data_IF_068765430674
#
_entry.id   IF_068765430674
#
_cell.length_a   1.000
_cell.length_b   1.000
_cell.length_c   1.000
_cell.angle_alpha   90.00
_cell.angle_beta   90.00
_cell.angle_gamma   90.00
#
_symmetry.space_group_name_H-M   'P 1'
#
loop_
_entity.id
_entity.type
_entity.pdbx_description
1 polymer ?
#
# COMPACT_ATOMS: atom_id res chain seq x y z
N UNK A 1 48.02 16.11 36.46
CA UNK A 1 47.67 14.87 35.84
C UNK A 1 46.86 15.01 35.01
N UNK A 2 46.94 14.46 33.54
CA UNK A 2 46.67 15.45 32.54
C UNK A 2 45.68 14.07 32.36
N UNK A 3 43.88 15.41 31.52
CA UNK A 3 43.33 14.90 30.81
C UNK A 3 43.34 14.10 29.41
N UNK A 4 43.93 13.51 28.68
CA UNK A 4 43.61 13.04 27.32
C UNK A 4 42.70 13.40 26.71
N UNK A 5 43.06 14.41 25.71
CA UNK A 5 41.56 14.67 25.07
C UNK A 5 41.72 13.70 23.31
N UNK A 6 40.61 12.98 23.39
CA UNK A 6 40.58 11.45 22.43
C UNK A 6 40.28 12.43 20.90
N UNK A 7 40.91 13.17 19.51
CA UNK A 7 40.86 13.31 18.90
C UNK A 7 40.39 11.88 17.80
N UNK A 8 39.03 12.22 17.13
CA UNK A 8 38.05 11.28 16.64
C UNK A 8 38.47 11.57 15.09
N UNK A 9 39.08 10.64 14.46
CA UNK A 9 39.33 10.92 12.73
C UNK A 9 38.04 10.47 11.88
N UNK A 10 38.16 11.55 10.85
CA UNK A 10 36.95 11.28 10.30
C UNK A 10 36.88 10.21 9.60
N UNK A 11 35.28 9.49 9.23
CA UNK A 11 35.34 8.41 8.02
C UNK A 11 35.02 8.83 6.69
N UNK A 12 36.20 8.73 6.18
CA UNK A 12 35.37 9.52 4.23
C UNK A 12 35.17 8.37 3.87
N UNK A 13 33.51 7.74 3.47
CA UNK A 13 32.68 6.66 2.72
C UNK A 13 33.18 7.36 1.17
N UNK A 14 33.90 6.91 0.17
CA UNK A 14 33.97 6.83 -0.82
C UNK A 14 32.72 6.38 -1.87
N UNK A 15 31.51 6.69 -2.46
CA UNK A 15 30.69 5.94 -3.42
C UNK A 15 30.98 5.57 -4.73
N UNK A 16 31.37 4.80 -4.73
CA UNK A 16 31.76 3.58 -6.10
C UNK A 16 30.71 3.64 -7.28
N UNK A 17 30.78 4.74 -7.96
CA UNK A 17 29.79 4.53 -8.91
C UNK A 17 30.41 3.29 -9.53
N UNK A 18 29.70 2.19 -10.37
CA UNK A 18 29.36 1.31 -11.22
C UNK A 18 29.45 1.69 -12.73
N UNK A 19 30.04 1.48 -13.65
CA UNK A 19 29.79 2.01 -15.28
C UNK A 19 29.43 1.07 -15.81
N UNK A 20 28.31 0.39 -16.68
CA UNK A 20 27.90 -0.42 -17.22
C UNK A 20 28.51 -0.37 -18.33
N UNK A 21 29.90 -0.95 -18.75
CA UNK A 21 30.39 -1.32 -19.94
C UNK A 21 29.36 -2.44 -20.80
N UNK A 22 28.44 -2.12 -22.00
CA UNK A 22 27.80 -2.98 -23.12
C UNK A 22 28.66 -2.71 -24.11
N UNK A 23 29.44 -4.04 -24.50
CA UNK A 23 30.31 -3.76 -25.64
C UNK A 23 28.99 -5.05 -26.39
N UNK A 24 29.21 -4.06 -27.66
CA UNK A 24 29.27 -5.50 -28.94
C UNK A 24 30.58 -5.33 -29.58
N UNK A 25 31.03 -6.63 -30.14
CA UNK A 25 31.88 -6.94 -30.88
C UNK A 25 31.44 -7.50 -32.05
N UNK A 26 31.84 -7.05 -33.48
CA UNK A 26 32.06 -7.16 -35.02
C UNK A 26 32.51 -6.00 -35.91
N UNK A 27 33.77 -5.84 -36.40
CA UNK A 27 34.32 -7.14 -37.10
C UNK A 27 35.21 -6.17 -38.11
N UNK A 28 36.87 -7.06 -38.33
CA UNK A 28 37.77 -6.39 -38.55
C UNK A 28 37.93 -5.89 -40.25
N UNK A 29 38.75 -4.16 -40.39
CA UNK A 29 39.50 -3.91 -41.09
C UNK A 29 39.46 -3.63 -42.67
N UNK A 30 39.88 -2.27 -43.27
CA UNK A 30 41.40 -1.40 -42.78
C UNK A 30 41.34 -0.34 -43.17
N UNK A 31 42.35 0.91 -42.75
CA UNK A 31 42.78 1.96 -42.44
C UNK A 31 43.46 2.67 -44.15
N UNK A 32 43.32 3.52 -44.42
CA UNK A 32 44.17 4.76 -44.13
C UNK A 32 43.57 6.27 -44.13
N UNK A 33 43.75 7.36 -43.97
CA UNK A 33 45.09 8.04 -43.51
C UNK A 33 45.04 9.42 -42.64
N UNK A 34 46.52 9.45 -41.94
CA UNK A 34 46.25 11.33 -41.42
C UNK A 34 47.32 11.70 -42.42
N UNK A 35 47.57 13.37 -42.05
CA UNK A 35 47.61 13.96 -40.83
C UNK A 35 46.76 15.33 -41.02
N UNK A 36 46.64 16.41 -39.42
CA UNK A 36 48.21 16.84 -39.22
C UNK A 36 47.80 17.88 -37.86
N UNK A 37 48.92 18.13 -37.25
CA UNK A 37 49.04 18.70 -36.09
C UNK A 37 48.37 20.38 -35.89
N UNK A 38 47.81 21.06 -34.35
CA UNK A 38 48.16 22.01 -33.79
C UNK A 38 47.61 23.43 -34.27
N UNK A 39 46.79 23.93 -34.16
CA UNK A 39 47.21 25.05 -33.51
C UNK A 39 45.82 25.82 -32.63
N UNK A 40 45.73 26.35 -31.36
CA UNK A 40 45.20 26.99 -30.16
C UNK A 40 45.59 28.31 -30.37
N UNK A 41 44.35 29.07 -30.51
CA UNK A 41 44.85 30.18 -29.28
C UNK A 41 42.80 30.64 -29.03
N UNK A 42 43.00 30.43 -28.04
CA UNK A 42 41.37 31.59 -27.43
C UNK A 42 40.64 32.24 -28.29
N UNK A 43 39.53 32.26 -28.41
CA UNK A 43 38.24 33.74 -28.13
C UNK A 43 36.96 33.02 -27.35
N UNK A 44 37.25 34.45 -26.09
CA UNK A 44 35.99 34.27 -25.45
C UNK A 44 35.03 34.75 -26.53
N UNK A 45 33.85 33.47 -25.89
CA UNK A 45 32.51 34.14 -26.32
C UNK A 45 30.97 33.86 -25.36
N UNK A 46 30.45 34.42 -25.05
CA UNK A 46 29.89 34.36 -24.14
C UNK A 46 28.78 33.50 -23.90
N UNK A 47 28.60 33.14 -22.36
CA UNK A 47 27.69 32.17 -21.77
C UNK A 47 25.86 32.86 -22.26
N UNK A 48 25.25 32.18 -23.16
CA UNK A 48 24.01 32.07 -22.51
C UNK A 48 23.78 31.16 -20.85
N UNK A 49 23.91 31.79 -20.35
CA UNK A 49 23.34 31.87 -19.02
C UNK A 49 21.83 30.89 -19.15
N UNK A 50 21.57 29.60 -19.18
CA UNK A 50 20.59 28.63 -19.33
C UNK A 50 20.26 28.39 -17.75
N UNK A 51 19.02 29.71 -17.47
CA UNK A 51 18.21 29.96 -16.62
C UNK A 51 17.58 28.68 -16.43
N UNK A 52 18.42 27.68 -14.90
CA UNK A 52 17.71 26.61 -14.63
C UNK A 52 16.62 26.83 -14.19
N UNK A 53 15.24 27.37 -14.52
CA UNK A 53 14.00 27.51 -14.46
C UNK A 53 13.39 25.60 -14.29
N UNK A 54 13.18 25.67 -13.63
CA UNK A 54 12.24 24.62 -13.20
C UNK A 54 11.28 24.10 -13.77
N UNK A 55 11.42 23.47 -15.09
CA UNK A 55 10.28 23.19 -16.03
C UNK A 55 8.40 22.80 -14.91
N UNK A 56 8.29 23.66 -14.68
CA UNK A 56 7.04 23.47 -14.07
C UNK A 56 6.03 22.51 -14.69
N UNK A 57 5.85 21.36 -14.71
CA UNK A 57 4.62 20.59 -14.97
C UNK A 57 3.05 21.23 -15.22
N UNK A 58 2.31 21.51 -16.28
CA UNK A 58 0.83 22.45 -16.12
C UNK A 58 -0.17 22.22 -14.79
N UNK A 59 0.18 21.04 -13.97
CA UNK A 59 -0.38 21.18 -12.78
C UNK A 59 0.10 21.97 -11.81
N UNK A 60 1.18 22.80 -11.63
CA UNK A 60 1.08 24.03 -10.71
C UNK A 60 2.09 22.68 -9.85
N UNK A 61 2.35 21.79 -9.54
CA UNK A 61 2.71 20.87 -8.91
C UNK A 61 4.19 20.69 -8.41
N UNK A 62 4.98 20.77 -7.77
CA UNK A 62 6.11 20.20 -7.40
C UNK A 62 6.29 18.31 -7.80
N UNK A 63 7.32 17.77 -8.54
CA UNK A 63 7.40 16.52 -8.48
C UNK A 63 6.99 15.44 -7.49
N UNK A 64 7.39 15.57 -6.41
CA UNK A 64 7.42 15.40 -5.08
C UNK A 64 5.82 15.47 -4.69
N UNK A 65 5.18 16.39 -4.72
CA UNK A 65 3.24 16.36 -4.39
C UNK A 65 3.11 15.40 -5.31
N UNK A 66 3.50 15.61 -6.74
CA UNK A 66 2.27 14.39 -8.02
C UNK A 66 3.02 13.03 -7.83
N UNK A 67 4.03 12.56 -7.00
CA UNK A 67 4.03 11.81 -7.20
C UNK A 67 3.57 10.75 -5.67
N UNK A 68 3.33 11.86 -4.35
CA UNK A 68 2.62 11.39 -3.40
C UNK A 68 1.27 11.22 -3.88
N UNK A 69 0.59 12.10 -4.63
CA UNK A 69 -1.31 12.12 -5.35
C UNK A 69 -1.30 10.85 -5.93
N UNK A 70 0.06 10.32 -7.01
CA UNK A 70 -0.43 9.41 -7.46
C UNK A 70 -0.45 7.91 -6.57
N UNK A 71 0.50 8.23 -5.80
CA UNK A 71 0.82 6.77 -4.44
C UNK A 71 -0.56 6.74 -3.97
N UNK A 72 -1.18 8.11 -3.45
CA UNK A 72 -2.41 7.96 -2.74
C UNK A 72 -3.33 7.78 -3.13
N UNK A 73 -4.04 8.29 -5.06
CA UNK A 73 -4.45 7.07 -5.66
C UNK A 73 -4.57 5.71 -6.00
N UNK A 74 -3.53 5.32 -6.13
CA UNK A 74 -2.84 3.71 -6.42
C UNK A 74 -3.15 3.12 -4.58
N UNK A 75 -3.11 3.42 -4.04
CA UNK A 75 -3.69 2.93 -2.64
C UNK A 75 -4.80 3.08 -2.46
N UNK A 76 -5.78 4.22 -2.66
CA UNK A 76 -7.64 4.27 -2.79
C UNK A 76 -8.02 3.00 -3.81
N UNK A 77 -7.10 3.11 -4.99
CA UNK A 77 -7.82 2.04 -6.12
C UNK A 77 -7.33 0.69 -5.28
N UNK A 78 -6.30 -0.11 -5.05
CA UNK A 78 -6.16 -0.74 -4.09
C UNK A 78 -7.32 -1.23 -3.37
N UNK A 79 -6.92 -0.42 -2.12
CA UNK A 79 -8.31 -0.70 -1.25
C UNK A 79 -9.84 -0.99 -1.54
N UNK A 80 -10.17 -0.38 -2.66
CA UNK A 80 -11.09 -0.17 -3.09
C UNK A 80 -11.39 -2.07 -3.98
N UNK A 81 -10.42 -1.75 -5.02
CA UNK A 81 -10.60 -3.40 -5.42
C UNK A 81 -10.24 -4.65 -4.12
N UNK A 82 -9.43 -4.50 -3.44
CA UNK A 82 -9.31 -5.30 -2.06
C UNK A 82 -11.06 -5.55 -1.31
N UNK A 83 -11.48 -4.15 -0.92
CA UNK A 83 -13.17 -4.84 -0.37
C UNK A 83 -13.94 -5.31 -1.83
N UNK A 84 -13.77 -4.99 -2.92
CA UNK A 84 -14.60 -5.59 -4.01
C UNK A 84 -14.52 -7.08 -3.76
N UNK A 85 -12.87 -7.51 -4.63
CA UNK A 85 -12.54 -8.79 -4.84
C UNK A 85 -13.07 -9.82 -2.97
N UNK A 86 -13.08 -8.98 -2.10
CA UNK A 86 -13.09 -9.55 -0.68
C UNK A 86 -14.93 -9.56 -0.39
N UNK A 87 -15.48 -8.96 -1.12
CA UNK A 87 -17.09 -9.17 -1.33
C UNK A 87 -17.12 -10.69 -2.08
N UNK A 88 -16.89 -10.20 -3.13
CA UNK A 88 -16.97 -11.76 -4.07
C UNK A 88 -16.46 -12.83 -4.25
N UNK A 89 -15.06 -12.86 -3.39
CA UNK A 89 -14.98 -14.35 -2.77
C UNK A 89 -15.34 -14.73 -1.43
N UNK A 90 -16.30 -14.09 -0.81
CA UNK A 90 -16.81 -14.24 0.67
C UNK A 90 -17.77 -15.12 0.47
N UNK A 91 -18.78 -15.69 -0.04
CA UNK A 91 -19.36 -16.61 -0.45
C UNK A 91 -18.75 -17.97 -0.64
N UNK A 92 -17.92 -17.87 -2.13
CA UNK A 92 -16.79 -19.42 -1.75
C UNK A 92 -16.17 -19.58 -0.72
N UNK A 93 -15.95 -18.43 -0.52
CA UNK A 93 -14.70 -18.44 0.84
C UNK A 93 -15.75 -19.35 1.96
N UNK A 94 -16.84 -19.08 2.30
CA UNK A 94 -17.26 -19.91 3.06
C UNK A 94 -18.51 -21.12 3.04
N UNK A 95 -18.42 -21.55 1.50
CA UNK A 95 -18.72 -23.09 1.03
C UNK A 95 -17.26 -23.83 1.38
N UNK A 96 -16.06 -23.12 1.15
CA UNK A 96 -15.28 -24.19 1.49
C UNK A 96 -14.49 -24.44 2.59
N UNK A 97 -14.83 -23.59 3.94
CA UNK A 97 -14.54 -23.48 5.08
C UNK A 97 -15.77 -22.68 5.77
N UNK A 98 -16.74 -23.90 5.97
CA UNK A 98 -18.05 -23.90 6.44
C UNK A 98 -17.44 -24.05 8.48
N UNK A 99 -17.13 -24.95 8.62
CA UNK A 99 -16.49 -24.98 9.71
C UNK A 99 -16.55 -24.00 10.62
N UNK A 100 -15.16 -22.80 9.54
CA UNK A 100 -14.90 -21.29 10.37
C UNK A 100 -15.88 -20.51 10.30
N UNK A 101 -16.70 -20.20 9.23
CA UNK A 101 -17.35 -19.47 8.72
C UNK A 101 -18.74 -20.09 8.25
N UNK A 102 -19.64 -20.33 9.38
CA UNK A 102 -20.98 -21.22 8.91
C UNK A 102 -21.83 -19.86 8.06
N UNK A 103 -22.74 -20.34 7.24
CA UNK A 103 -23.25 -19.77 6.23
C UNK A 103 -24.41 -18.88 6.70
N UNK A 104 -25.12 -18.85 8.51
CA UNK A 104 -25.64 -18.20 9.22
C UNK A 104 -25.10 -16.83 9.74
N UNK A 105 -24.18 -15.86 8.57
CA UNK A 105 -23.62 -14.51 8.72
C UNK A 105 -22.95 -14.56 10.00
N UNK A 106 -22.89 -15.39 10.72
CA UNK A 106 -22.06 -15.26 12.14
C UNK A 106 -20.47 -15.52 11.81
N UNK A 107 -19.97 -13.86 12.44
CA UNK A 107 -18.64 -14.36 11.95
C UNK A 107 -17.39 -14.98 13.14
N UNK A 108 -16.75 -15.99 13.25
CA UNK A 108 -16.08 -16.38 14.22
C UNK A 108 -14.64 -15.65 14.47
N UNK A 109 -13.84 -15.72 15.40
CA UNK A 109 -12.66 -15.15 15.41
C UNK A 109 -11.67 -15.96 15.01
N UNK A 110 -10.47 -15.63 14.07
CA UNK A 110 -9.89 -16.30 13.58
C UNK A 110 -8.55 -16.21 13.97
N UNK A 111 -7.93 -17.62 13.84
CA UNK A 111 -6.58 -17.87 14.77
C UNK A 111 -5.61 -16.95 14.07
N UNK A 112 -4.69 -16.45 15.03
CA UNK A 112 -3.26 -15.79 14.47
C UNK A 112 -2.36 -16.84 13.98
N UNK A 113 -2.40 -16.28 12.48
CA UNK A 113 -1.49 -16.79 11.14
C UNK A 113 -2.37 -18.24 10.66
N UNK A 114 -3.49 -17.92 10.82
CA UNK A 114 -4.43 -18.65 10.16
C UNK A 114 -4.28 -18.76 8.18
N UNK A 115 -3.48 -17.49 7.57
CA UNK A 115 -3.17 -17.23 6.11
C UNK A 115 -1.96 -18.58 5.72
N UNK A 116 -0.95 -18.87 6.85
CA UNK A 116 -0.11 -19.65 6.64
C UNK A 116 -0.67 -21.53 6.53
N UNK A 117 -2.27 -21.73 7.37
CA UNK A 117 -2.96 -22.68 7.00
C UNK A 117 -3.93 -23.03 5.88
N UNK A 118 -4.22 -21.81 5.44
CA UNK A 118 -4.68 -21.55 4.63
C UNK A 118 -3.88 -21.61 2.87
N UNK A 119 -2.75 -21.27 2.83
CA UNK A 119 -1.56 -21.37 2.13
C UNK A 119 -1.24 -22.97 1.62
N UNK A 120 -1.44 -23.87 3.13
CA UNK A 120 -1.05 -25.48 2.80
C UNK A 120 -2.58 -25.98 2.40
N UNK A 121 -3.77 -25.78 3.00
CA UNK A 121 -5.05 -26.43 2.28
C UNK A 121 -4.98 -25.71 0.70
N UNK A 122 -4.05 -24.67 0.24
CA UNK A 122 -4.53 -24.46 -1.26
C UNK A 122 -3.85 -25.36 -2.02
N UNK A 123 -2.17 -25.35 -1.77
CA UNK A 123 -1.39 -26.56 -2.14
C UNK A 123 -1.70 -27.57 -2.36
N UNK A 124 -2.84 -27.85 -1.20
CA UNK A 124 -3.16 -29.51 -1.06
C UNK A 124 -4.01 -29.45 -1.93
N UNK A 125 -5.09 -28.92 -2.26
CA UNK A 125 -6.59 -28.69 -2.80
C UNK A 125 -6.10 -27.30 -3.80
N UNK A 126 -6.02 -27.66 -5.04
CA UNK A 126 -5.70 -26.37 -6.05
C UNK A 126 -7.27 -26.35 -6.94
N UNK A 127 -7.80 -27.35 -6.99
CA UNK A 127 -9.25 -26.91 -6.97
C UNK A 127 -10.19 -26.50 -6.28
N UNK A 128 -9.64 -26.14 -5.48
CA UNK A 128 -10.89 -24.85 -4.34
C UNK A 128 -11.35 -23.60 -4.75
N UNK A 129 -10.95 -23.11 -6.28
CA UNK A 129 -11.30 -22.12 -6.78
C UNK A 129 -11.05 -20.62 -6.37
N UNK A 130 -10.28 -20.66 -4.81
CA UNK A 130 -9.48 -19.59 -4.37
C UNK A 130 -8.08 -19.67 -4.04
N UNK A 131 -7.80 -18.55 -4.43
CA UNK A 131 -6.26 -18.21 -4.44
C UNK A 131 -5.95 -17.35 -3.10
N UNK A 132 -4.57 -17.52 -2.80
CA UNK A 132 -4.11 -16.53 -1.19
C UNK A 132 -3.78 -15.23 -1.15
N UNK A 133 -4.20 -14.60 -2.59
CA UNK A 133 -4.53 -13.18 -2.50
C UNK A 133 -6.51 -12.83 -2.35
N UNK A 134 -7.18 -14.30 -2.79
CA UNK A 134 -8.20 -13.62 -2.47
C UNK A 134 -8.63 -13.84 -1.38
N UNK A 135 -8.00 -15.08 -0.44
CA UNK A 135 -8.20 -15.04 1.11
C UNK A 135 -7.91 -14.09 1.46
N UNK A 136 -6.99 -13.21 1.59
CA UNK A 136 -6.53 -12.16 1.61
C UNK A 136 -7.33 -10.75 1.98
N UNK A 137 -8.14 -10.63 0.90
CA UNK A 137 -9.10 -10.18 0.20
C UNK A 137 -9.97 -10.16 1.13
N UNK A 138 -10.47 -11.04 1.61
CA UNK A 138 -11.68 -11.69 2.31
C UNK A 138 -11.67 -11.44 3.56
N UNK A 139 -10.45 -11.72 4.19
CA UNK A 139 -9.67 -10.87 5.66
C UNK A 139 -9.78 -9.86 5.91
N UNK A 140 -9.39 -9.35 5.02
CA UNK A 140 -9.26 -7.43 5.01
C UNK A 140 -10.45 -7.41 5.28
N UNK A 141 -11.60 -7.38 4.18
CA UNK A 141 -12.66 -7.15 4.25
C UNK A 141 -14.02 -7.57 5.52
N UNK A 142 -13.80 -8.42 6.73
CA UNK A 142 -14.40 -9.65 7.47
C UNK A 142 -13.48 -8.79 8.49
N UNK A 143 -12.23 -8.41 8.69
CA UNK A 143 -11.59 -8.24 10.31
C UNK A 143 -11.59 -6.77 10.15
N UNK A 144 -11.76 -5.94 9.37
CA UNK A 144 -12.53 -4.67 9.96
C UNK A 144 -13.87 -3.94 9.37
N UNK A 145 -14.87 -5.10 9.43
CA UNK A 145 -16.21 -4.96 9.92
C UNK A 145 -16.66 -4.41 11.22
N UNK A 146 -17.40 -3.92 11.23
CA UNK A 146 -17.89 -4.06 12.83
C UNK A 146 -18.63 -5.00 13.48
N UNK A 147 -19.45 -6.22 12.56
CA UNK A 147 -19.88 -7.94 13.54
C UNK A 147 -18.46 -8.53 13.50
N UNK A 148 -17.10 -8.14 12.77
CA UNK A 148 -16.37 -9.08 13.30
C UNK A 148 -15.89 -8.07 14.83
N UNK A 149 -15.39 -6.98 14.63
CA UNK A 149 -14.80 -6.40 15.78
C UNK A 149 -15.77 -6.14 16.90
N UNK A 150 -16.85 -6.78 17.23
CA UNK A 150 -17.77 -6.57 18.33
C UNK A 150 -17.23 -8.20 18.88
N UNK A 151 -17.10 -9.16 18.33
CA UNK A 151 -16.85 -10.31 18.77
C UNK A 151 -15.67 -10.06 19.86
N UNK A 152 -14.76 -9.56 19.55
CA UNK A 152 -13.90 -9.53 20.45
C UNK A 152 -14.11 -9.20 21.90
N UNK A 153 -14.30 -10.18 23.06
CA UNK A 153 -14.69 -9.95 24.49
C UNK A 153 -13.45 -10.58 25.04
N UNK A 154 -13.65 -10.18 26.10
CA UNK A 154 -12.77 -11.11 27.60
C UNK A 154 -13.40 -12.50 27.34
N UNK A 155 -11.86 -13.43 27.11
CA UNK A 155 -11.91 -15.14 26.97
C UNK A 155 -12.75 -15.23 25.73
N UNK A 156 -12.93 -14.29 24.84
CA UNK A 156 -13.49 -14.84 23.47
C UNK A 156 -12.51 -15.83 23.18
N UNK A 157 -12.97 -17.04 22.65
CA UNK A 157 -11.80 -17.95 21.95
C UNK A 157 -11.84 -17.68 20.33
N UNK A 158 -10.36 -18.09 19.57
CA UNK A 158 -10.11 -18.31 18.14
C UNK A 158 -10.49 -19.52 17.42
N UNK A 159 -10.72 -19.55 16.28
CA UNK A 159 -10.63 -20.78 15.77
C UNK A 159 -9.98 -20.96 14.59
N UNK A 160 -9.54 -22.45 14.20
CA UNK A 160 -9.10 -22.77 13.34
C UNK A 160 -9.57 -22.61 11.72
N UNK A 161 -9.36 -22.85 10.70
CA UNK A 161 -9.44 -23.49 9.44
C UNK A 161 -10.79 -24.53 9.48
N UNK A 162 -10.57 -25.84 10.83
CA UNK A 162 -11.14 -26.80 10.96
C UNK A 162 -12.22 -26.34 12.05
N UNK A 163 -12.14 -25.29 12.39
CA UNK A 163 -13.33 -24.84 13.58
C UNK A 163 -13.02 -25.28 14.72
N UNK A 164 -11.62 -25.67 14.96
CA UNK A 164 -11.05 -26.16 16.43
C UNK A 164 -10.72 -24.86 16.66
N UNK A 165 -10.59 -24.47 18.37
CA UNK A 165 -9.92 -23.56 19.34
C UNK A 165 -8.63 -23.31 19.18
N UNK A 166 -8.13 -22.66 18.81
CA UNK A 166 -6.61 -22.04 18.54
C UNK A 166 -6.50 -20.79 19.48
N UNK A 167 -6.61 -20.75 20.38
CA UNK A 167 -5.93 -19.56 21.71
C UNK A 167 -7.34 -18.33 21.68
N UNK A 168 -6.88 -18.10 22.77
CA UNK A 168 -8.02 -16.87 23.14
C UNK A 168 -7.65 -15.43 22.50
N UNK A 169 -8.53 -14.46 22.97
CA UNK A 169 -8.34 -13.14 22.46
C UNK A 169 -7.27 -12.08 23.64
N UNK A 170 -6.48 -11.78 23.32
CA UNK A 170 -5.66 -10.82 24.47
C UNK A 170 -5.99 -9.59 24.70
N UNK A 171 -6.04 -8.81 25.81
CA UNK A 171 -7.07 -7.65 26.49
C UNK A 171 -6.47 -6.26 25.53
N UNK A 172 -4.71 -6.42 25.35
CA UNK A 172 -4.44 -5.73 24.09
C UNK A 172 -5.34 -5.11 23.04
N UNK A 173 -5.86 -6.86 22.03
CA UNK A 173 -6.55 -7.10 21.20
C UNK A 173 -8.08 -6.21 21.16
N UNK A 174 -8.49 -6.47 22.58
CA UNK A 174 -10.13 -5.77 22.70
C UNK A 174 -9.78 -4.72 23.01
N UNK A 175 -8.60 -3.70 23.44
CA UNK A 175 -8.71 -2.14 23.31
C UNK A 175 -8.45 -1.65 22.10
N UNK A 176 -8.31 -2.53 21.13
CA UNK A 176 -8.01 -2.11 19.78
C UNK A 176 -8.88 -2.14 18.83
N UNK A 177 -9.97 -3.55 19.38
CA UNK A 177 -11.31 -3.59 18.61
C UNK A 177 -12.53 -2.65 18.63
N UNK A 178 -12.17 -2.12 20.24
CA UNK A 178 -12.84 -1.34 21.07
C UNK A 178 -12.60 0.03 20.11
N UNK A 179 -11.64 0.64 19.78
CA UNK A 179 -11.08 1.62 19.29
C UNK A 179 -11.01 1.56 17.81
N UNK A 180 -11.36 0.85 17.32
CA UNK A 180 -11.75 0.70 16.04
C UNK A 180 -12.85 0.63 15.65
N UNK A 181 -13.97 0.18 16.41
CA UNK A 181 -15.39 0.10 16.43
C UNK A 181 -16.05 1.82 16.47
N UNK A 182 -15.29 2.64 17.37
CA UNK A 182 -15.78 3.94 17.45
C UNK A 182 -15.24 4.61 16.50
N UNK A 183 -13.93 4.31 15.89
CA UNK A 183 -13.56 5.01 14.56
C UNK A 183 -14.70 4.87 13.30
N UNK A 184 -14.60 3.81 13.28
CA UNK A 184 -15.65 2.99 11.99
C UNK A 184 -17.45 3.98 12.60
N UNK A 185 -17.62 3.73 13.55
CA UNK A 185 -19.12 4.42 13.86
C UNK A 185 -19.02 6.00 13.86
N UNK A 186 -18.23 6.53 14.34
CA UNK A 186 -17.84 8.18 14.05
C UNK A 186 -17.94 8.63 12.45
N UNK A 187 -17.23 7.95 11.85
CA UNK A 187 -17.37 7.75 10.44
C UNK A 187 -18.32 8.08 9.50
N UNK A 188 -19.32 6.84 9.84
CA UNK A 188 -20.40 6.67 9.55
C UNK A 188 -21.49 7.65 9.92
N UNK A 189 -21.19 8.21 11.17
CA UNK A 189 -22.14 9.07 11.73
C UNK A 189 -21.63 10.70 10.84
N UNK A 190 -20.31 10.98 10.69
CA UNK A 190 -19.93 12.36 9.86
C UNK A 190 -20.45 11.83 8.11
N UNK A 191 -20.19 10.07 7.90
CA UNK A 191 -21.04 10.78 5.86
C UNK A 191 -22.52 10.62 5.88
N UNK A 192 -23.39 9.91 7.19
CA UNK A 192 -24.66 10.31 7.38
C UNK A 192 -24.96 12.21 7.37
N UNK A 193 -24.42 12.90 7.69
CA UNK A 193 -24.83 13.73 8.16
C UNK A 193 -24.49 14.37 6.83
N UNK A 194 -22.93 14.45 6.17
CA UNK A 194 -22.52 15.17 5.13
C UNK A 194 -23.86 14.95 3.91
N UNK A 195 -24.26 13.57 4.00
CA UNK A 195 -25.23 13.11 2.83
C UNK A 195 -26.91 13.51 3.07
N UNK A 196 -26.74 14.20 4.66
CA UNK A 196 -28.22 14.66 4.74
C UNK A 196 -27.80 16.38 4.39
N UNK A 197 -26.41 17.01 4.77
CA UNK A 197 -26.60 17.99 4.48
C UNK A 197 -26.75 18.38 2.66
N UNK A 198 -26.32 17.37 1.77
CA UNK A 198 -26.04 17.57 0.09
C UNK A 198 -27.73 17.14 -0.09
N UNK A 199 -28.46 16.69 0.92
CA UNK A 199 -29.13 15.98 0.26
C UNK A 199 -30.58 16.89 0.59
N UNK A 200 -30.64 18.02 1.50
CA UNK A 200 -31.78 19.41 1.19
C UNK A 200 -31.15 20.36 -0.21
N UNK A 201 -32.10 20.16 -0.76
CA UNK A 201 -33.02 21.07 -2.11
C UNK A 201 -33.29 22.37 -1.55
N UNK A 202 -32.19 23.34 -2.44
CA UNK A 202 -32.22 25.01 -2.17
C UNK A 202 -33.95 25.50 -2.65
N UNK A 203 -34.61 26.05 -1.20
CA UNK A 203 -36.02 26.79 -1.58
C UNK A 203 -35.52 27.68 -2.02
N UNK A 204 -36.10 27.56 -3.57
CA UNK A 204 -36.16 28.81 -4.43
C UNK A 204 -37.84 29.21 -4.14
N UNK A 205 -37.53 30.78 -3.41
CA UNK A 205 -39.14 31.26 -2.91
C UNK A 205 -39.88 31.32 -3.81
N UNK A 206 -41.29 31.25 -3.55
CA UNK A 206 -42.37 32.01 -4.54
C UNK A 206 -42.24 33.15 -4.86
N UNK A 207 -42.64 33.91 -5.65
CA UNK A 207 -42.95 34.95 -6.15
C UNK A 207 -42.07 35.66 -7.36
N UNK A 208 -43.03 35.78 -8.05
CA UNK A 208 -43.49 37.38 -8.35
C UNK A 208 -44.29 37.60 -9.63
N UNK A 209 -45.41 37.92 -9.14
CA UNK A 209 -46.22 38.49 -10.09
C UNK A 209 -46.13 39.43 -11.40
#
# INVERSE_FOLDING_TARGET
>A
MTAGTVKKSPVIVVKKKRQFTLSPVAENRPVPAAPDREDIPSSASESPVISTQPQTHPSGLTKKQRKYLRHKERMRQIHRDNVRNGRLKLPLFRQVFPLLWPEDNVFRLIKVGIIKDIKAFINENPDCGLTLPDCRCVFSLVTQGLPYLSLFTPGAVRYDLNGLPAGTVTEREILHARQACERILRFQQQKAEKAQQNAAPGYCDEKND
#
